data_IF_042918019304
#
_entry.id   IF_042918019304
#
_cell.length_a   1.000
_cell.length_b   1.000
_cell.length_c   1.000
_cell.angle_alpha   90.00
_cell.angle_beta   90.00
_cell.angle_gamma   90.00
#
_symmetry.space_group_name_H-M   'P 1'
#
loop_
_entity.id
_entity.type
_entity.pdbx_description
1 polymer ?
#
# COMPACT_ATOMS: atom_id res chain seq x y z
N UNK A 1 -61.03 60.59 2.67
CA UNK A 1 -59.96 60.66 3.36
C UNK A 1 -60.41 59.66 4.79
N UNK A 2 -59.56 58.21 5.38
CA UNK A 2 -58.68 57.74 4.25
C UNK A 2 -58.66 56.38 4.31
N UNK A 3 -58.60 55.33 2.98
CA UNK A 3 -59.15 54.15 3.30
C UNK A 3 -57.63 53.89 3.92
N UNK A 4 -57.45 52.64 4.86
CA UNK A 4 -56.56 51.41 4.87
C UNK A 4 -57.08 50.39 5.34
N UNK A 5 -56.45 49.23 4.72
CA UNK A 5 -57.05 47.94 4.33
C UNK A 5 -56.59 46.84 5.64
N UNK A 6 -56.89 45.91 6.00
CA UNK A 6 -56.61 45.07 7.05
C UNK A 6 -55.17 44.11 6.55
N UNK A 7 -54.14 44.07 7.14
CA UNK A 7 -52.76 43.46 7.22
C UNK A 7 -53.35 41.94 7.06
N UNK A 8 -52.81 41.10 6.44
CA UNK A 8 -52.69 39.70 6.65
C UNK A 8 -51.57 39.28 6.89
N UNK A 9 -51.16 38.57 7.65
CA UNK A 9 -50.08 38.28 9.04
C UNK A 9 -49.79 36.81 8.04
N UNK A 10 -48.74 37.14 6.93
CA UNK A 10 -48.40 35.76 6.57
C UNK A 10 -47.30 34.95 7.39
N UNK A 11 -47.80 33.59 7.75
CA UNK A 11 -47.26 33.28 8.32
C UNK A 11 -45.83 32.68 7.71
N UNK A 12 -44.66 32.79 8.10
CA UNK A 12 -43.28 32.56 7.48
C UNK A 12 -42.94 31.38 7.34
N UNK A 13 -43.15 31.03 6.40
CA UNK A 13 -42.57 29.79 6.13
C UNK A 13 -41.03 29.13 6.30
N UNK A 14 -41.20 28.94 7.65
CA UNK A 14 -39.67 28.58 7.96
C UNK A 14 -39.24 27.25 7.29
N UNK A 15 -38.71 27.02 5.97
CA UNK A 15 -37.97 25.95 5.51
C UNK A 15 -37.36 25.57 6.13
N UNK A 16 -37.13 24.45 6.95
CA UNK A 16 -36.08 24.13 7.52
C UNK A 16 -35.43 23.16 6.24
N UNK A 17 -34.84 23.33 5.88
CA UNK A 17 -33.89 22.83 5.22
C UNK A 17 -33.12 21.41 5.78
N UNK A 18 -34.30 20.35 5.57
CA UNK A 18 -33.11 19.17 6.13
C UNK A 18 -32.35 18.84 4.71
N UNK A 19 -30.85 19.27 5.01
CA UNK A 19 -29.79 18.36 4.47
C UNK A 19 -30.38 16.93 3.90
N UNK A 20 -31.46 16.95 2.97
CA UNK A 20 -31.40 15.80 1.94
C UNK A 20 -30.08 14.93 1.63
N UNK A 21 -29.31 14.55 2.42
CA UNK A 21 -28.23 13.60 2.08
C UNK A 21 -28.92 12.22 1.35
N UNK A 22 -28.97 12.45 -0.14
CA UNK A 22 -29.54 11.43 -0.92
C UNK A 22 -28.39 10.21 -0.36
N UNK A 23 -29.13 9.15 -1.01
CA UNK A 23 -28.19 7.87 -0.61
C UNK A 23 -26.52 8.12 -0.76
N UNK A 24 -25.69 7.67 -0.09
CA UNK A 24 -24.03 7.74 0.25
C UNK A 24 -23.41 7.30 -1.53
N UNK A 25 -23.02 8.16 -1.96
CA UNK A 25 -22.49 8.30 -3.12
C UNK A 25 -21.51 7.36 -3.55
N UNK A 26 -21.30 5.89 -3.79
CA UNK A 26 -19.98 5.71 -4.12
C UNK A 26 -18.75 6.37 -4.57
N UNK A 27 -17.96 6.23 -4.54
CA UNK A 27 -17.05 7.43 -4.78
C UNK A 27 -16.47 6.87 -6.12
N UNK A 28 -16.25 7.98 -6.84
CA UNK A 28 -15.53 7.65 -8.17
C UNK A 28 -14.35 7.58 -8.22
N UNK A 29 -13.69 6.45 -9.14
CA UNK A 29 -12.14 6.36 -9.20
C UNK A 29 -11.29 7.76 -9.02
N UNK A 30 -11.09 8.80 -9.69
CA UNK A 30 -10.97 9.97 -9.26
C UNK A 30 -11.11 10.07 -7.87
N UNK A 31 -11.93 10.16 -7.22
CA UNK A 31 -12.17 10.79 -5.61
C UNK A 31 -11.45 9.67 -5.01
N UNK A 32 -11.68 8.23 -5.25
CA UNK A 32 -10.40 7.40 -4.35
C UNK A 32 -9.33 7.51 -4.61
N UNK A 33 -8.84 7.73 -5.86
CA UNK A 33 -7.15 8.20 -6.22
C UNK A 33 -6.36 9.47 -5.87
N UNK A 34 -7.72 10.40 -5.18
CA UNK A 34 -7.21 11.86 -4.68
C UNK A 34 -7.27 11.36 -3.08
N UNK A 35 -7.57 10.38 -2.64
CA UNK A 35 -7.48 9.93 -1.15
C UNK A 35 -6.12 9.16 -1.03
N UNK A 36 -5.42 8.48 -2.41
CA UNK A 36 -4.26 7.54 -1.90
C UNK A 36 -3.12 8.39 -1.62
N UNK A 37 -2.58 7.90 -0.53
CA UNK A 37 -1.13 8.20 -0.54
C UNK A 37 -0.46 8.05 -0.98
N UNK A 38 0.43 8.49 -1.86
CA UNK A 38 1.45 8.41 -3.02
C UNK A 38 2.91 8.91 -2.92
N UNK A 39 3.68 8.56 -2.44
CA UNK A 39 5.42 9.07 -3.41
C UNK A 39 6.10 8.31 -4.53
N UNK A 40 6.42 9.42 -4.72
CA UNK A 40 6.75 9.13 -6.48
C UNK A 40 8.39 9.28 -6.29
N UNK A 41 9.42 8.46 -6.95
CA UNK A 41 10.11 8.07 -6.96
C UNK A 41 11.32 8.63 -8.18
N UNK A 42 11.90 9.59 -7.68
CA UNK A 42 12.71 10.14 -8.51
C UNK A 42 13.73 9.22 -9.51
N UNK A 43 13.06 9.30 -10.76
CA UNK A 43 14.31 8.36 -11.56
C UNK A 43 15.95 8.35 -11.43
N UNK A 44 16.66 7.40 -11.34
CA UNK A 44 17.82 6.96 -10.82
C UNK A 44 18.21 7.31 -9.09
N UNK A 45 17.04 7.36 -8.67
CA UNK A 45 17.39 7.32 -7.02
C UNK A 45 16.39 5.54 -6.92
N UNK A 46 17.58 4.93 -5.75
CA UNK A 46 17.21 3.53 -5.94
C UNK A 46 16.22 2.76 -4.54
N UNK A 47 15.34 3.90 -4.12
CA UNK A 47 14.86 4.43 -2.97
C UNK A 47 13.77 3.19 -3.21
N UNK A 48 13.25 2.59 -3.72
CA UNK A 48 11.89 1.54 -4.13
C UNK A 48 11.78 1.03 -2.58
N UNK A 49 12.51 0.14 -1.77
CA UNK A 49 11.56 -0.02 -0.56
C UNK A 49 11.30 0.71 0.50
N UNK A 50 11.72 2.66 0.71
CA UNK A 50 11.21 3.23 1.32
C UNK A 50 9.50 3.71 0.73
N UNK A 51 9.81 4.08 -0.69
CA UNK A 51 8.48 4.48 -1.44
C UNK A 51 7.41 3.53 -1.46
N UNK A 52 7.80 1.91 -1.44
CA UNK A 52 7.02 0.94 -1.42
C UNK A 52 6.55 0.75 0.19
N UNK A 53 6.94 0.65 0.94
CA UNK A 53 6.86 0.55 3.12
C UNK A 53 5.81 1.98 2.93
N UNK A 54 5.89 3.10 2.43
CA UNK A 54 5.81 4.18 2.86
C UNK A 54 4.45 4.51 1.94
N UNK A 55 4.17 4.08 0.42
CA UNK A 55 3.02 3.66 -0.08
C UNK A 55 1.92 2.80 0.53
N UNK A 56 2.24 1.41 0.79
CA UNK A 56 1.44 0.46 0.95
C UNK A 56 0.52 0.52 2.26
N UNK A 57 1.47 1.09 3.56
CA UNK A 57 0.98 2.03 4.33
C UNK A 57 0.55 2.89 4.60
N UNK A 58 0.08 4.01 3.57
CA UNK A 58 -0.50 4.61 3.31
C UNK A 58 -0.08 6.03 4.07
N UNK A 59 1.47 6.77 3.76
CA UNK A 59 1.72 7.38 4.93
C UNK A 59 2.95 7.35 5.27
N UNK A 60 3.97 8.53 5.77
CA UNK A 60 5.35 8.52 5.82
C UNK A 60 5.87 7.91 6.86
N UNK A 61 5.75 6.67 6.78
CA UNK A 61 6.08 6.04 8.44
C UNK A 61 7.63 5.84 8.59
N UNK A 62 8.16 5.47 6.93
CA UNK A 62 9.72 5.53 7.64
C UNK A 62 10.46 6.92 6.65
N UNK A 63 11.44 6.93 7.19
CA UNK A 63 12.34 8.08 6.23
C UNK A 63 13.70 6.92 5.86
N UNK A 64 14.71 7.64 5.17
CA UNK A 64 15.65 7.08 4.63
C UNK A 64 16.89 6.82 6.00
N UNK A 65 16.98 7.91 6.94
CA UNK A 65 17.03 7.60 7.70
C UNK A 65 17.34 6.34 8.72
N UNK A 66 16.06 6.60 8.58
CA UNK A 66 15.28 4.76 9.17
C UNK A 66 16.08 3.58 8.77
N UNK A 67 15.57 3.49 7.59
CA UNK A 67 16.05 2.27 6.79
C UNK A 67 17.92 2.19 6.77
N UNK A 68 18.45 3.30 6.86
CA UNK A 68 19.57 2.97 7.02
C UNK A 68 20.03 2.68 8.32
N UNK A 69 19.31 2.91 9.58
CA UNK A 69 19.16 2.49 10.81
C UNK A 69 19.55 0.86 10.71
N UNK A 70 18.24 0.35 10.48
CA UNK A 70 17.48 -0.76 10.30
C UNK A 70 18.79 -1.76 9.18
N UNK A 71 19.03 -1.10 8.37
CA UNK A 71 20.30 -1.95 7.83
C UNK A 71 21.74 -2.32 8.86
N UNK A 72 22.10 -0.78 9.44
CA UNK A 72 23.13 -0.83 10.12
C UNK A 72 22.81 -2.22 11.14
N UNK A 73 21.73 -1.86 11.86
CA UNK A 73 21.40 -3.14 13.11
C UNK A 73 21.64 -4.23 12.22
N UNK A 74 21.02 -4.83 10.78
CA UNK A 74 20.96 -5.87 10.30
C UNK A 74 22.21 -6.62 10.04
N UNK A 75 23.46 -5.74 9.32
CA UNK A 75 24.54 -6.19 9.18
C UNK A 75 25.31 -6.01 10.54
N UNK A 76 25.25 -5.37 11.95
CA UNK A 76 26.17 -5.50 12.83
C UNK A 76 25.14 -7.17 13.56
N UNK A 77 24.00 -7.55 13.53
CA UNK A 77 23.55 -8.88 14.00
C UNK A 77 23.88 -10.12 13.12
N UNK A 78 24.30 -9.82 11.91
CA UNK A 78 24.76 -10.77 10.92
C UNK A 78 26.39 -10.93 11.56
N UNK A 79 26.99 -9.52 11.62
CA UNK A 79 28.64 -9.79 11.37
C UNK A 79 28.57 -10.21 13.38
N UNK A 80 27.61 -10.07 14.02
CA UNK A 80 28.27 -11.19 15.31
C UNK A 80 27.60 -12.57 15.58
N UNK A 81 26.91 -13.12 14.41
CA UNK A 81 26.92 -14.39 14.53
C UNK A 81 28.04 -15.16 13.39
N UNK A 82 28.70 -14.61 12.79
CA UNK A 82 30.09 -15.12 12.34
C UNK A 82 31.07 -14.61 13.07
N UNK A 83 30.90 -14.05 14.25
CA UNK A 83 32.04 -13.82 15.21
C UNK A 83 33.11 -15.34 15.16
N UNK A 84 34.41 -15.27 15.06
CA UNK A 84 34.91 -16.35 15.20
C UNK A 84 34.74 -17.62 14.09
N UNK A 85 33.65 -17.08 13.01
CA UNK A 85 33.76 -18.31 11.73
C UNK A 85 34.44 -17.63 10.87
N UNK A 86 35.20 -18.32 9.45
CA UNK A 86 35.72 -18.51 8.57
C UNK A 86 35.45 -17.70 7.68
N UNK A 87 33.82 -17.33 7.51
CA UNK A 87 33.09 -16.99 6.65
C UNK A 87 32.89 -15.60 6.87
N UNK A 88 33.13 -14.67 8.04
CA UNK A 88 33.39 -13.46 8.33
C UNK A 88 34.40 -12.12 7.08
N UNK A 89 35.46 -13.31 6.67
CA UNK A 89 36.51 -12.98 5.74
C UNK A 89 36.02 -12.88 4.63
N UNK A 90 34.51 -13.47 4.31
CA UNK A 90 33.58 -12.82 3.38
C UNK A 90 32.52 -12.05 3.47
N UNK A 91 32.18 -11.00 4.46
CA UNK A 91 31.98 -9.82 4.83
C UNK A 91 32.16 -8.94 4.16
N UNK A 92 31.58 -8.67 3.06
CA UNK A 92 32.52 -7.64 2.22
C UNK A 92 31.19 -6.21 2.10
N UNK A 93 31.70 -5.29 1.23
CA UNK A 93 30.72 -3.73 0.73
C UNK A 93 29.45 -4.39 0.36
N UNK A 94 29.74 -5.56 -0.77
CA UNK A 94 28.54 -6.34 -1.59
C UNK A 94 27.42 -7.46 -0.52
N UNK A 95 27.73 -7.43 0.74
CA UNK A 95 27.18 -7.84 1.72
C UNK A 95 26.41 -7.09 2.62
N UNK A 96 26.27 -5.79 2.85
CA UNK A 96 25.69 -5.17 2.95
C UNK A 96 24.10 -4.80 2.90
N UNK A 97 23.62 -4.75 3.96
CA UNK A 97 22.04 -4.79 3.83
C UNK A 97 21.76 -3.15 3.37
N UNK A 98 22.21 -2.21 2.80
CA UNK A 98 22.32 -1.10 2.34
C UNK A 98 23.57 -0.45 1.30
N UNK A 99 23.30 0.33 -0.05
CA UNK A 99 24.24 0.42 -0.51
C UNK A 99 24.12 1.78 -0.31
N UNK A 100 25.63 2.80 -1.00
CA UNK A 100 25.50 3.94 -1.16
C UNK A 100 24.96 4.86 -2.21
N UNK A 101 23.73 4.41 -3.21
CA UNK A 101 22.98 4.19 -4.09
C UNK A 101 21.61 4.60 -3.68
N UNK A 102 21.08 3.81 -2.63
CA UNK A 102 19.95 3.45 -1.76
C UNK A 102 19.10 2.75 -2.57
N UNK A 103 20.00 1.65 -2.90
CA UNK A 103 19.55 0.06 -2.63
C UNK A 103 19.36 -0.68 -1.20
N UNK A 104 18.47 -1.47 -0.75
CA UNK A 104 18.32 -1.96 -0.08
C UNK A 104 17.77 -2.99 0.23
N UNK A 105 18.42 -3.95 1.16
CA UNK A 105 18.27 -5.84 0.72
C UNK A 105 16.68 -5.95 1.17
N UNK A 106 16.08 -7.10 0.99
CA UNK A 106 14.58 -7.43 1.33
C UNK A 106 14.23 -8.03 2.42
N UNK A 107 15.82 -8.40 3.57
CA UNK A 107 15.67 -7.83 5.04
C UNK A 107 15.31 -6.62 5.90
N UNK A 108 15.74 -5.48 5.10
CA UNK A 108 15.47 -4.15 5.05
C UNK A 108 13.77 -3.96 5.22
N UNK A 109 13.54 -4.02 4.34
CA UNK A 109 12.12 -4.16 4.07
C UNK A 109 11.00 -4.88 5.03
N UNK A 110 11.27 -6.17 5.43
CA UNK A 110 11.22 -7.22 6.19
C UNK A 110 10.88 -6.84 7.22
N UNK A 111 12.01 -6.19 7.78
CA UNK A 111 12.62 -5.50 9.66
C UNK A 111 11.94 -4.34 9.89
N UNK A 112 11.42 -3.25 8.56
CA UNK A 112 11.28 -2.14 8.93
C UNK A 112 9.55 -2.47 8.95
N UNK A 113 9.04 -3.40 7.79
CA UNK A 113 7.48 -3.95 8.20
C UNK A 113 7.35 -4.47 10.34
N UNK A 114 8.10 -5.58 10.47
CA UNK A 114 8.21 -5.71 11.54
C UNK A 114 8.40 -4.68 13.01
N UNK A 115 9.23 -3.79 12.80
CA UNK A 115 9.36 -2.84 13.28
C UNK A 115 7.86 -2.06 14.00
N UNK A 116 6.82 -2.45 13.45
CA UNK A 116 5.52 -1.35 13.24
C UNK A 116 4.47 -2.70 13.36
N UNK A 117 4.75 -3.97 13.50
CA UNK A 117 3.98 -5.09 14.01
C UNK A 117 3.15 -5.66 13.14
N UNK A 118 4.51 -5.68 11.94
CA UNK A 118 4.02 -5.81 10.56
C UNK A 118 4.56 -7.51 9.86
N UNK A 119 3.83 -8.72 9.69
CA UNK A 119 4.51 -9.81 9.56
C UNK A 119 4.07 -10.25 8.19
N UNK A 120 4.25 -10.04 6.64
CA UNK A 120 4.10 -10.51 5.59
C UNK A 120 4.57 -11.63 5.54
N UNK A 121 3.17 -12.22 4.78
CA UNK A 121 3.47 -13.93 4.42
C UNK A 121 3.65 -14.02 2.85
N UNK A 122 4.99 -15.27 3.00
CA UNK A 122 5.16 -15.24 1.37
C UNK A 122 4.27 -16.27 0.76
N UNK A 123 4.35 -15.74 -0.31
CA UNK A 123 3.07 -16.08 -1.49
C UNK A 123 3.43 -17.24 -2.22
N UNK A 124 3.90 -18.53 -1.65
CA UNK A 124 4.49 -19.85 -2.38
C UNK A 124 3.72 -20.48 -3.22
N UNK A 125 4.19 -20.46 -4.28
CA UNK A 125 3.54 -21.30 -5.13
C UNK A 125 4.38 -23.19 -5.64
N UNK A 126 3.58 -24.07 -5.94
CA UNK A 126 4.57 -25.74 -6.52
C UNK A 126 5.00 -24.89 -7.88
N UNK A 127 6.24 -25.05 -8.03
CA UNK A 127 6.66 -24.77 -9.37
C UNK A 127 6.49 -26.00 -10.44
N UNK A 128 6.23 -26.92 -10.02
CA UNK A 128 5.79 -28.41 -11.19
C UNK A 128 3.75 -28.00 -11.76
N UNK A 129 3.18 -26.98 -11.00
CA UNK A 129 1.88 -27.02 -11.29
C UNK A 129 0.91 -25.85 -11.55
N UNK A 130 0.97 -25.33 -12.90
CA UNK A 130 0.45 -24.05 -14.04
C UNK A 130 -0.62 -23.57 -12.83
N UNK A 131 -1.66 -24.75 -11.97
CA UNK A 131 -2.61 -24.47 -11.28
C UNK A 131 -2.38 -23.94 -10.43
N UNK A 132 -0.89 -24.42 -9.67
CA UNK A 132 -0.86 -23.71 -8.34
C UNK A 132 -0.29 -22.44 -8.66
N UNK A 133 -0.11 -21.68 -9.53
CA UNK A 133 -0.08 -20.15 -9.89
C UNK A 133 -1.10 -19.42 -9.72
N UNK A 134 -1.93 -19.77 -10.36
CA UNK A 134 -3.40 -19.67 -10.48
C UNK A 134 -4.34 -19.27 -9.27
N UNK A 135 -3.84 -20.57 -8.61
CA UNK A 135 -4.51 -20.54 -6.77
C UNK A 135 -3.71 -19.64 -6.34
N UNK A 136 -2.04 -19.39 -6.01
CA UNK A 136 -1.57 -18.71 -5.14
C UNK A 136 -1.50 -17.47 -5.81
N UNK A 137 -1.99 -16.47 -7.14
CA UNK A 137 -2.69 -15.32 -7.12
C UNK A 137 -3.92 -15.20 -6.84
N UNK A 138 -4.98 -16.65 -7.06
CA UNK A 138 -6.06 -16.03 -6.26
C UNK A 138 -6.02 -16.00 -4.63
N UNK A 139 -5.57 -16.69 -3.94
CA UNK A 139 -5.14 -16.46 -2.58
C UNK A 139 -4.83 -15.56 -2.19
N UNK A 140 -3.60 -14.69 -3.16
CA UNK A 140 -3.59 -12.94 -3.00
C UNK A 140 -4.44 -12.36 -2.84
N UNK A 141 -5.79 -12.40 -3.18
CA UNK A 141 -7.28 -11.77 -2.97
C UNK A 141 -7.58 -11.57 -1.33
N UNK A 142 -7.12 -12.37 -0.62
CA UNK A 142 -7.35 -12.90 0.91
C UNK A 142 -6.73 -11.46 1.43
N UNK A 143 -5.47 -10.99 1.07
CA UNK A 143 -4.73 -10.04 1.78
C UNK A 143 -5.55 -8.79 1.77
N UNK A 144 -4.88 -7.60 2.25
CA UNK A 144 -5.03 -6.35 2.67
C UNK A 144 -3.94 -5.35 1.18
N UNK A 145 -3.10 -6.12 1.38
CA UNK A 145 -2.04 -5.45 0.17
C UNK A 145 -1.28 -6.89 -0.04
N UNK A 146 -0.56 -6.49 -0.96
CA UNK A 146 0.53 -7.55 -1.70
C UNK A 146 1.72 -6.71 -1.93
N UNK A 147 2.86 -7.38 -1.54
CA UNK A 147 4.37 -6.67 -2.20
C UNK A 147 5.19 -7.62 -3.22
N UNK A 148 5.55 -6.86 -4.29
CA UNK A 148 6.27 -7.99 -4.81
C UNK A 148 7.47 -7.25 -5.75
N UNK A 149 8.49 -8.27 -5.70
CA UNK A 149 9.74 -7.63 -5.88
C UNK A 149 10.15 -8.09 -7.23
N UNK A 150 10.12 -7.55 -8.13
CA UNK A 150 10.01 -8.00 -9.98
C UNK A 150 11.24 -6.82 -10.73
N UNK A 151 12.22 -7.82 -11.10
CA UNK A 151 13.17 -6.75 -12.21
C UNK A 151 14.02 -5.87 -11.16
N UNK A 152 14.34 -5.78 -9.89
CA UNK A 152 15.18 -5.20 -9.13
C UNK A 152 14.53 -4.01 -8.43
N UNK A 153 13.36 -4.28 -8.68
CA UNK A 153 12.35 -2.95 -8.04
C UNK A 153 11.05 -3.80 -7.20
N UNK A 154 11.02 -2.82 -5.92
CA UNK A 154 9.81 -2.84 -4.99
C UNK A 154 8.35 -1.81 -5.42
N UNK A 155 7.46 -3.35 -5.38
CA UNK A 155 5.34 -2.31 -5.52
C UNK A 155 4.92 -3.21 -4.79
N UNK A 156 3.89 -2.09 -4.73
CA UNK A 156 2.69 -2.60 -3.86
C UNK A 156 1.13 -2.34 -4.34
N UNK A 157 0.83 -3.55 -4.12
CA UNK A 157 -0.66 -3.90 -4.52
C UNK A 157 -1.36 -3.29 -3.03
N UNK A 158 -2.66 -2.41 -2.86
CA UNK A 158 -3.35 -2.78 -1.79
C UNK A 158 -4.76 -2.56 -2.33
N UNK A 159 -5.34 -2.89 -1.58
CA UNK A 159 -7.25 -3.69 -1.47
C UNK A 159 -7.48 -2.34 -0.77
N UNK A 160 -8.89 -1.76 -1.69
CA UNK A 160 -9.55 -0.93 -0.96
C UNK A 160 -10.65 -1.33 -1.24
N UNK A 161 -11.71 -0.69 -0.01
CA UNK A 161 -13.30 -1.24 -0.54
C UNK A 161 -13.72 0.60 -0.19
N UNK A 162 -14.65 0.54 -1.05
CA UNK A 162 -15.49 1.77 -0.73
C UNK A 162 -16.95 1.73 -1.03
N UNK A 163 -17.86 1.88 -0.27
CA UNK A 163 -19.24 1.19 -0.34
C UNK A 163 -19.26 -0.38 -0.55
N UNK A 164 -19.90 -0.26 -1.66
CA UNK A 164 -19.47 -1.78 -2.39
C UNK A 164 -18.63 -1.74 -3.29
N UNK A 165 -18.03 -1.24 -3.75
CA UNK A 165 -16.89 -1.25 -4.49
C UNK A 165 -15.72 -1.54 -4.18
N UNK A 166 -15.39 -3.31 -4.32
CA UNK A 166 -13.51 -3.41 -4.19
C UNK A 166 -12.25 -3.10 -5.36
N UNK A 167 -11.69 -2.49 -5.02
CA UNK A 167 -10.35 -1.86 -5.77
C UNK A 167 -8.92 -2.36 -5.75
N UNK A 168 -8.32 -2.67 -6.71
CA UNK A 168 -7.06 -2.90 -5.99
C UNK A 168 -5.93 -1.85 -6.83
N UNK A 169 -5.35 -0.77 -5.88
CA UNK A 169 -4.65 -0.14 -6.10
C UNK A 169 -3.17 -0.63 -6.48
N UNK A 170 -2.90 0.09 -7.83
CA UNK A 170 -1.16 -0.64 -7.57
C UNK A 170 -0.13 1.15 -7.72
N UNK A 171 0.79 0.46 -6.82
CA UNK A 171 1.48 1.54 -5.85
C UNK A 171 2.62 1.39 -6.06
N UNK A 172 3.30 1.77 -7.97
CA UNK A 172 4.41 1.63 -8.24
C UNK A 172 5.09 2.85 -8.11
N UNK A 173 6.26 3.50 -7.59
CA UNK A 173 6.85 4.31 -7.21
C UNK A 173 7.86 4.82 -8.61
N UNK A 174 7.56 4.33 -9.70
CA UNK A 174 8.41 4.88 -10.81
C UNK A 174 6.99 5.27 -11.85
N UNK A 175 5.80 4.74 -11.63
CA UNK A 175 4.40 5.57 -11.81
C UNK A 175 4.50 6.89 -11.72
N UNK A 176 3.63 7.77 -12.97
CA UNK A 176 3.69 9.08 -12.46
C UNK A 176 2.67 9.34 -11.32
N UNK A 177 1.74 7.71 -10.96
CA UNK A 177 0.80 8.02 -9.62
C UNK A 177 0.24 6.70 -9.56
N UNK A 178 -0.93 6.58 -8.57
CA UNK A 178 -1.05 5.29 -8.12
C UNK A 178 -2.11 5.18 -9.47
N UNK A 179 -2.66 3.87 -9.46
CA UNK A 179 -3.49 3.07 -10.47
C UNK A 179 -4.66 1.90 -10.04
N UNK A 180 -5.60 2.76 -10.57
CA UNK A 180 -6.72 1.68 -10.06
C UNK A 180 -7.28 0.72 -11.04
N UNK A 181 -6.94 -0.81 -10.53
CA UNK A 181 -7.27 -1.90 -11.07
C UNK A 181 -8.62 -2.74 -10.62
N UNK A 182 -9.43 -3.39 -11.39
CA UNK A 182 -10.19 -4.34 -10.59
C UNK A 182 -9.41 -5.65 -10.73
N UNK A 183 -10.06 -6.45 -9.82
CA UNK A 183 -9.27 -7.65 -8.72
C UNK A 183 -9.16 -8.49 -10.00
N UNK A 184 -9.82 -8.63 -11.37
CA UNK A 184 -9.17 -10.03 -11.95
C UNK A 184 -8.08 -9.41 -13.03
N UNK A 185 -7.86 -7.86 -12.85
CA UNK A 185 -6.78 -7.76 -13.86
C UNK A 185 -5.46 -7.41 -13.29
N UNK A 186 -6.00 -7.27 -11.63
CA UNK A 186 -5.00 -6.94 -10.54
C UNK A 186 -3.96 -8.98 -10.09
N UNK A 187 -4.98 -9.88 -10.25
CA UNK A 187 -4.39 -10.93 -10.01
C UNK A 187 -3.80 -11.84 -11.10
N UNK A 188 -4.13 -10.97 -12.05
CA UNK A 188 -3.52 -11.53 -13.49
C UNK A 188 -2.69 -11.37 -13.56
N UNK A 189 -2.25 -9.56 -12.93
CA UNK A 189 -0.57 -8.98 -12.96
C UNK A 189 0.02 -9.93 -12.06
N UNK A 190 -0.35 -10.23 -11.21
CA UNK A 190 0.09 -11.12 -9.48
C UNK A 190 0.55 -12.13 -10.53
N UNK A 191 -0.27 -12.77 -10.93
CA UNK A 191 0.05 -14.18 -11.36
C UNK A 191 1.17 -14.24 -12.74
N UNK A 192 1.58 -13.43 -13.20
CA UNK A 192 2.03 -13.05 -14.39
C UNK A 192 4.01 -12.59 -13.41
N UNK A 193 3.99 -12.06 -12.30
CA UNK A 193 5.04 -11.91 -11.47
C UNK A 193 5.27 -13.38 -11.26
N UNK A 194 4.71 -13.97 -10.49
CA UNK A 194 4.73 -14.71 -9.86
C UNK A 194 5.47 -16.28 -10.45
N UNK A 195 4.76 -16.33 -11.92
CA UNK A 195 5.47 -16.81 -13.31
C UNK A 195 6.80 -16.36 -13.96
N UNK A 196 7.08 -15.17 -13.50
CA UNK A 196 8.70 -14.87 -13.49
C UNK A 196 9.61 -15.02 -12.48
N UNK A 197 9.36 -15.33 -10.92
CA UNK A 197 9.34 -15.82 -10.26
C UNK A 197 9.56 -14.93 -9.53
N UNK A 198 9.47 -13.74 -9.80
CA UNK A 198 9.31 -12.62 -8.76
C UNK A 198 9.11 -12.94 -7.27
N UNK A 199 9.65 -11.96 -6.26
CA UNK A 199 9.06 -12.33 -4.93
C UNK A 199 7.96 -11.80 -4.24
N UNK A 200 7.45 -12.35 -3.60
CA UNK A 200 5.69 -11.80 -3.27
C UNK A 200 5.55 -12.02 -1.90
N UNK A 201 4.76 -11.19 -1.74
CA UNK A 201 4.52 -11.18 -0.06
C UNK A 201 2.85 -10.68 -0.25
N UNK A 202 2.15 -10.84 0.73
CA UNK A 202 0.97 -11.02 1.18
C UNK A 202 0.83 -10.12 2.84
N UNK A 203 -0.02 -9.14 2.83
CA UNK A 203 0.05 -8.22 4.49
C UNK A 203 -1.66 -8.65 4.80
N UNK A 204 -1.87 -9.31 5.79
CA UNK A 204 -3.12 -9.25 6.10
C UNK A 204 -3.75 -7.96 6.29
N UNK A 205 -5.25 -7.95 6.22
CA UNK A 205 -6.20 -6.81 6.05
C UNK A 205 -6.03 -6.03 7.47
N UNK A 206 -6.14 -7.31 9.03
CA UNK A 206 -5.88 -6.70 9.75
C UNK A 206 -4.43 -6.32 10.35
N UNK A 207 -3.72 -6.57 9.78
CA UNK A 207 -1.99 -5.61 10.08
C UNK A 207 -1.81 -4.51 9.27
N UNK A 208 -2.62 -3.97 8.49
CA UNK A 208 -2.42 -2.79 7.75
C UNK A 208 -2.91 -1.78 8.82
N UNK A 209 -2.42 -0.52 8.71
CA UNK A 209 -2.94 0.69 9.70
C UNK A 209 -4.38 1.60 9.25
N UNK A 210 -5.25 1.74 9.95
CA UNK A 210 -6.44 2.56 9.51
C UNK A 210 -5.69 4.18 8.86
N UNK A 211 -6.24 4.38 7.09
CA UNK A 211 -5.50 5.03 7.10
C UNK A 211 -6.44 6.65 6.10
N UNK A 212 -6.28 7.63 6.18
CA UNK A 212 -7.20 8.64 5.71
C UNK A 212 -8.27 8.02 4.44
N UNK A 213 -7.74 7.16 3.33
CA UNK A 213 -8.13 6.22 2.59
C UNK A 213 -9.49 5.50 2.95
N UNK A 214 -8.92 4.67 3.77
CA UNK A 214 -9.82 3.38 4.84
C UNK A 214 -10.96 4.43 5.13
N UNK A 215 -10.96 5.48 5.74
CA UNK A 215 -11.90 6.86 6.36
C UNK A 215 -12.37 7.39 5.41
N UNK A 216 -11.60 7.72 4.11
CA UNK A 216 -12.53 8.26 3.22
C UNK A 216 -13.53 7.41 2.60
N UNK A 217 -12.91 6.06 2.19
CA UNK A 217 -14.25 4.95 1.64
C UNK A 217 -15.30 4.31 2.64
N UNK A 218 -14.51 4.71 4.22
CA UNK A 218 -15.47 4.17 5.58
C UNK A 218 -16.79 5.20 5.14
N UNK A 219 -16.23 6.14 4.95
CA UNK A 219 -17.77 7.61 4.60
C UNK A 219 -19.06 7.29 4.07
N UNK A 220 -18.94 6.30 3.03
CA UNK A 220 -19.15 6.13 2.25
C UNK A 220 -19.97 4.60 1.92
N UNK A 221 -20.35 4.01 3.39
CA UNK A 221 -20.54 2.77 3.37
C UNK A 221 -21.82 3.11 4.33
N UNK A 222 -22.51 3.83 4.33
CA UNK A 222 -23.57 3.75 4.91
C UNK A 222 -24.68 3.93 4.23
#
# INVERSE_FOLDING_TARGET
MVCFAPRFLSRGRHSGAIDEEGPPRVPSRKQVLSAVYFEHQEPDSYLCVLHCLNNVLQGPYFSLDDLISISNELDEAERALLQGHELLQAYTPASLNASLTGFFSAQVLLAALASVGIHPEPLRWKASETRSLQRAAQKAVQYGAVLVHYDSHWLAWRRVVCGLKLYWVLLDSYRAGPEIRRTEQAMAQIELYLRAKAVVYGIPKEALPETPLDQFCGRHTM
#
